data_IF_323417896456
#
_entry.id   IF_323417896456
#
_cell.length_a   1.000
_cell.length_b   1.000
_cell.length_c   1.000
_cell.angle_alpha   90.00
_cell.angle_beta   90.00
_cell.angle_gamma   90.00
#
_symmetry.space_group_name_H-M   'P 1'
#
loop_
_entity.id
_entity.type
_entity.pdbx_description
1 polymer ?
#
# COMPACT_ATOMS: atom_id res chain seq x y z
N UNK A 1 -35.97 82.92 2.89
CA UNK A 1 -35.17 82.73 4.02
C UNK A 1 -35.56 81.09 3.97
N UNK A 2 -34.03 80.14 3.06
CA UNK A 2 -34.04 79.24 2.94
C UNK A 2 -33.31 78.44 4.41
N UNK A 3 -33.63 77.06 4.75
CA UNK A 3 -33.40 76.12 5.74
C UNK A 3 -34.04 75.27 5.35
N UNK A 4 -33.77 73.99 4.45
CA UNK A 4 -32.92 73.10 4.62
C UNK A 4 -32.44 72.05 5.69
N UNK A 5 -32.42 70.82 5.76
CA UNK A 5 -31.88 69.83 6.39
C UNK A 5 -32.91 69.30 7.92
N UNK A 6 -33.04 68.67 8.63
CA UNK A 6 -32.30 67.30 8.58
C UNK A 6 -33.36 65.89 8.74
N UNK A 7 -33.49 65.20 8.03
CA UNK A 7 -34.01 63.74 7.79
C UNK A 7 -33.12 63.31 9.30
N UNK A 8 -33.50 63.04 10.89
CA UNK A 8 -33.31 62.88 11.96
C UNK A 8 -33.67 60.89 11.69
N UNK A 9 -33.16 60.26 10.78
CA UNK A 9 -33.68 58.88 10.42
C UNK A 9 -32.89 58.75 12.15
N UNK A 10 -34.32 58.45 13.07
CA UNK A 10 -34.15 57.58 14.38
C UNK A 10 -33.29 56.23 14.28
N UNK A 11 -31.53 56.17 14.33
CA UNK A 11 -30.49 55.09 14.33
C UNK A 11 -31.04 54.83 15.83
N UNK A 12 -32.27 53.60 15.97
CA UNK A 12 -32.94 53.41 16.74
C UNK A 12 -31.46 52.36 17.43
N UNK A 13 -30.35 52.98 18.18
CA UNK A 13 -29.46 52.54 19.01
C UNK A 13 -28.89 51.20 19.25
N UNK A 14 -27.99 50.77 18.35
CA UNK A 14 -27.00 49.82 18.95
C UNK A 14 -26.05 50.51 19.25
N UNK A 15 -26.04 50.18 20.69
CA UNK A 15 -24.57 50.74 21.21
C UNK A 15 -23.19 50.32 21.16
N UNK A 16 -22.13 50.59 21.24
CA UNK A 16 -21.15 50.09 20.87
C UNK A 16 -20.72 48.66 21.67
N UNK A 17 -21.67 49.00 22.97
CA UNK A 17 -21.86 47.45 24.03
C UNK A 17 -22.22 46.70 23.40
N UNK A 18 -23.83 47.19 22.72
CA UNK A 18 -23.92 45.48 22.13
C UNK A 18 -23.15 44.80 21.11
N UNK A 19 -22.06 45.74 20.30
CA UNK A 19 -21.59 45.59 19.20
C UNK A 19 -20.64 44.48 19.85
N UNK A 20 -19.90 44.46 20.92
CA UNK A 20 -19.10 44.22 21.72
C UNK A 20 -19.51 42.86 22.42
N UNK A 21 -20.73 42.39 22.43
CA UNK A 21 -21.48 41.47 23.38
C UNK A 21 -21.77 40.66 21.87
N UNK A 22 -21.95 41.03 20.89
CA UNK A 22 -22.41 40.57 19.54
C UNK A 22 -20.70 39.28 19.22
N UNK A 23 -19.82 40.44 19.37
CA UNK A 23 -18.38 39.73 18.76
C UNK A 23 -18.08 38.80 19.85
N UNK A 24 -18.24 39.22 21.19
CA UNK A 24 -18.21 38.06 22.24
C UNK A 24 -18.62 36.82 22.12
N UNK A 25 -19.92 36.57 21.51
CA UNK A 25 -20.68 35.69 21.33
C UNK A 25 -20.66 34.68 20.00
N UNK A 26 -19.93 35.53 18.74
CA UNK A 26 -19.46 35.29 17.57
C UNK A 26 -18.13 34.62 17.79
N UNK A 27 -17.42 35.23 18.69
CA UNK A 27 -15.97 34.29 18.82
C UNK A 27 -16.44 33.44 19.67
N UNK A 28 -17.32 33.16 21.30
CA UNK A 28 -17.88 32.09 21.67
C UNK A 28 -18.24 31.01 20.68
N UNK A 29 -19.00 30.84 19.78
CA UNK A 29 -19.60 30.48 18.53
C UNK A 29 -18.25 30.01 17.49
N UNK A 30 -17.39 30.66 17.01
CA UNK A 30 -16.37 30.40 16.42
C UNK A 30 -15.70 29.26 17.03
N UNK A 31 -15.23 29.62 18.50
CA UNK A 31 -14.26 28.79 19.10
C UNK A 31 -14.61 27.33 19.79
N UNK A 32 -16.16 27.14 19.91
CA UNK A 32 -17.35 26.06 19.55
C UNK A 32 -17.31 25.68 18.66
N UNK A 33 -17.49 26.21 17.73
CA UNK A 33 -17.28 25.40 15.86
C UNK A 33 -16.19 24.51 16.23
N UNK A 34 -14.56 25.63 15.38
CA UNK A 34 -13.59 25.16 15.32
C UNK A 34 -12.94 23.72 16.58
N UNK A 35 -13.42 23.83 17.86
CA UNK A 35 -13.11 23.02 18.71
C UNK A 35 -14.04 21.38 18.15
N UNK A 36 -15.01 21.59 17.61
CA UNK A 36 -15.84 20.55 17.72
C UNK A 36 -15.17 20.11 16.08
N UNK A 37 -14.96 20.83 15.32
CA UNK A 37 -14.47 20.35 13.75
C UNK A 37 -13.22 20.04 13.86
N UNK A 38 -12.37 20.59 14.76
CA UNK A 38 -10.70 19.99 14.66
C UNK A 38 -10.95 18.88 15.90
N UNK A 39 -11.55 18.57 16.33
CA UNK A 39 -12.06 17.37 17.14
C UNK A 39 -11.93 16.23 15.84
N UNK A 40 -13.59 16.39 15.09
CA UNK A 40 -13.90 15.42 14.27
C UNK A 40 -12.75 15.40 13.11
N UNK A 41 -11.90 16.33 12.43
CA UNK A 41 -10.93 16.26 11.67
C UNK A 41 -9.38 15.26 12.14
N UNK A 42 -9.21 15.28 13.64
CA UNK A 42 -8.25 15.08 13.81
C UNK A 42 -8.43 13.74 14.37
N UNK A 43 -9.86 12.81 14.62
CA UNK A 43 -10.05 11.64 14.75
C UNK A 43 -10.09 11.04 13.80
N UNK A 44 -10.38 11.28 12.36
CA UNK A 44 -10.91 11.37 10.81
C UNK A 44 -9.17 11.09 10.34
N UNK A 45 -8.43 12.03 10.83
CA UNK A 45 -6.74 12.23 10.30
C UNK A 45 -6.47 10.82 11.25
N UNK A 46 -6.43 10.81 11.93
CA UNK A 46 -6.21 9.38 13.28
C UNK A 46 -5.94 8.38 12.59
N UNK A 47 -7.33 8.04 12.45
CA UNK A 47 -7.76 6.97 11.66
C UNK A 47 -7.20 6.62 10.32
N UNK A 48 -7.40 7.89 9.39
CA UNK A 48 -6.73 7.17 8.11
C UNK A 48 -5.52 7.03 7.89
N UNK A 49 -4.15 7.74 8.76
CA UNK A 49 -3.03 7.16 9.23
C UNK A 49 -2.96 6.19 9.86
N UNK A 50 -3.91 5.61 10.75
CA UNK A 50 -3.75 3.91 10.95
C UNK A 50 -3.81 3.13 10.32
N UNK A 51 -4.55 3.72 9.12
CA UNK A 51 -5.15 2.77 8.06
C UNK A 51 -3.95 2.44 7.53
N UNK A 52 -3.44 3.63 6.45
CA UNK A 52 -2.10 3.91 5.64
C UNK A 52 -1.21 3.54 6.25
N UNK A 53 -0.76 3.21 7.69
CA UNK A 53 0.51 2.48 8.18
C UNK A 53 0.12 0.92 7.60
N UNK A 54 -0.99 0.40 8.66
CA UNK A 54 -1.42 -1.47 8.43
C UNK A 54 -1.64 -1.80 6.89
N UNK A 55 -1.89 -0.63 5.67
CA UNK A 55 -2.07 -0.73 4.69
C UNK A 55 -0.49 -1.16 4.07
N UNK A 56 0.46 -0.45 4.78
CA UNK A 56 1.97 -0.09 4.07
C UNK A 56 2.72 -1.55 4.56
N UNK A 57 2.38 -2.12 6.02
CA UNK A 57 3.07 -3.08 6.41
C UNK A 57 2.56 -4.23 5.89
N UNK A 58 0.89 -4.33 5.45
CA UNK A 58 0.95 -5.71 4.85
C UNK A 58 0.88 -5.45 3.28
N UNK A 59 1.35 -4.67 2.36
CA UNK A 59 1.65 -4.44 1.06
C UNK A 59 3.30 -4.72 1.30
N UNK A 60 4.12 -4.50 2.15
CA UNK A 60 5.42 -4.76 2.23
C UNK A 60 5.63 -6.19 2.25
N UNK A 61 4.87 -6.51 3.31
CA UNK A 61 5.11 -7.82 3.14
C UNK A 61 4.55 -8.81 2.34
N UNK A 62 3.52 -8.50 2.04
CA UNK A 62 2.60 -9.19 1.00
C UNK A 62 3.47 -9.16 -0.32
N UNK A 63 4.04 -7.84 -0.88
CA UNK A 63 4.61 -7.56 -1.73
C UNK A 63 6.25 -8.69 -2.08
N UNK A 64 6.53 -9.14 -0.66
CA UNK A 64 7.94 -9.55 -1.05
C UNK A 64 7.28 -11.06 -0.93
N UNK A 65 6.42 -12.07 -0.41
CA UNK A 65 5.94 -12.77 -0.62
C UNK A 65 5.23 -13.06 -1.63
N UNK A 66 4.66 -12.79 -2.14
CA UNK A 66 3.92 -13.16 -3.67
C UNK A 66 4.97 -12.75 -4.76
N UNK A 67 5.99 -11.62 -4.31
CA UNK A 67 7.15 -11.73 -5.28
C UNK A 67 7.96 -13.04 -5.49
N UNK A 68 8.22 -13.88 -4.53
CA UNK A 68 9.23 -15.03 -4.42
C UNK A 68 7.86 -16.10 -5.12
N UNK A 69 6.91 -16.55 -4.92
CA UNK A 69 5.96 -16.94 -5.47
C UNK A 69 6.17 -17.01 -7.20
N UNK A 70 5.65 -15.55 -7.42
CA UNK A 70 5.94 -15.34 -9.09
C UNK A 70 7.51 -15.25 -9.26
N UNK A 71 8.51 -15.24 -9.09
CA UNK A 71 9.59 -15.68 -9.49
C UNK A 71 10.01 -17.08 -9.67
N UNK A 72 9.53 -18.30 -8.78
CA UNK A 72 9.55 -19.48 -8.97
C UNK A 72 8.59 -19.86 -10.03
N UNK A 73 7.75 -19.32 -10.29
CA UNK A 73 6.51 -19.65 -11.62
C UNK A 73 7.14 -19.16 -12.85
N UNK A 74 7.36 -17.93 -12.79
CA UNK A 74 8.28 -17.17 -14.07
C UNK A 74 9.43 -18.25 -14.42
N UNK A 75 10.20 -18.88 -13.67
CA UNK A 75 11.67 -19.43 -13.59
C UNK A 75 11.02 -20.72 -14.55
N UNK A 76 10.09 -21.21 -13.74
CA UNK A 76 9.60 -22.66 -14.29
C UNK A 76 8.68 -22.53 -15.80
N UNK A 77 8.33 -21.03 -15.84
CA UNK A 77 7.47 -20.95 -17.72
C UNK A 77 8.48 -21.07 -18.46
N UNK A 78 9.36 -19.72 -18.02
CA UNK A 78 10.22 -19.40 -18.86
C UNK A 78 11.34 -20.56 -19.12
N UNK A 79 11.75 -21.74 -18.25
CA UNK A 79 12.48 -22.81 -19.07
C UNK A 79 11.51 -23.64 -19.71
N UNK A 80 9.98 -24.17 -19.65
CA UNK A 80 9.72 -24.94 -19.93
C UNK A 80 9.64 -24.04 -21.66
N UNK A 81 9.30 -22.95 -21.93
CA UNK A 81 9.49 -21.75 -23.38
C UNK A 81 10.54 -22.33 -23.75
N UNK A 82 11.74 -22.38 -23.03
CA UNK A 82 13.37 -21.92 -23.80
C UNK A 82 14.37 -23.85 -23.99
N UNK A 83 13.11 -24.34 -23.00
CA UNK A 83 13.72 -25.83 -23.53
C UNK A 83 12.59 -26.99 -23.69
N UNK A 84 11.78 -26.61 -24.64
CA UNK A 84 10.65 -27.39 -24.94
C UNK A 84 10.27 -29.24 -25.23
N UNK A 85 11.82 -29.82 -25.29
CA UNK A 85 11.88 -30.50 -25.57
C UNK A 85 13.09 -31.60 -24.59
N UNK A 86 13.48 -30.65 -23.74
CA UNK A 86 14.32 -31.33 -22.20
C UNK A 86 13.30 -32.72 -21.38
N UNK A 87 14.15 -33.48 -21.50
CA UNK A 87 13.48 -34.91 -20.92
C UNK A 87 12.71 -34.19 -19.47
N UNK A 88 13.71 -33.39 -18.78
CA UNK A 88 12.74 -32.61 -17.52
C UNK A 88 11.60 -31.98 -17.55
N UNK A 89 10.98 -31.51 -18.88
CA UNK A 89 9.82 -30.56 -18.99
C UNK A 89 8.88 -31.03 -18.66
N UNK A 90 8.61 -32.60 -18.57
CA UNK A 90 7.11 -32.80 -17.62
C UNK A 90 7.39 -33.12 -16.08
N UNK A 91 8.42 -33.05 -15.37
CA UNK A 91 9.05 -33.04 -14.50
C UNK A 91 8.76 -31.47 -13.83
N UNK A 92 8.84 -30.67 -14.88
CA UNK A 92 9.15 -29.19 -14.53
C UNK A 92 7.73 -28.42 -14.50
N UNK A 93 7.04 -28.84 -15.78
CA UNK A 93 5.62 -28.90 -15.38
C UNK A 93 4.59 -29.61 -14.41
N UNK A 94 4.52 -30.35 -13.91
CA UNK A 94 4.13 -31.20 -12.43
C UNK A 94 4.51 -30.04 -11.58
N UNK A 95 5.69 -30.07 -11.30
CA UNK A 95 6.17 -29.05 -10.14
C UNK A 95 5.66 -27.53 -10.46
N UNK A 96 5.55 -27.28 -11.76
CA UNK A 96 4.22 -25.72 -11.92
C UNK A 96 3.20 -26.33 -11.47
N UNK A 97 2.55 -27.26 -12.02
CA UNK A 97 1.15 -27.42 -11.58
C UNK A 97 1.21 -27.38 -9.90
N UNK A 98 1.98 -28.50 -8.81
CA UNK A 98 1.97 -28.31 -7.32
C UNK A 98 2.24 -27.30 -6.87
N UNK A 99 3.01 -26.20 -7.48
CA UNK A 99 3.15 -24.76 -7.16
C UNK A 99 1.80 -23.84 -7.07
N UNK A 100 1.16 -24.19 -8.24
CA UNK A 100 0.05 -23.22 -8.54
C UNK A 100 -0.86 -23.76 -7.45
N UNK A 101 -1.28 -25.16 -7.20
CA UNK A 101 -2.23 -25.39 -6.80
C UNK A 101 -2.35 -25.61 -4.79
N UNK A 102 -0.82 -25.33 -4.45
CA UNK A 102 -0.22 -24.86 -3.19
C UNK A 102 -0.64 -23.22 -3.24
N UNK A 103 -0.35 -22.52 -3.96
CA UNK A 103 -0.58 -21.02 -4.23
C UNK A 103 -2.26 -20.67 -3.84
N UNK A 104 -3.01 -21.81 -4.59
CA UNK A 104 -4.84 -21.26 -4.63
C UNK A 104 -5.18 -22.30 -3.14
N UNK A 105 -4.53 -23.24 -2.81
CA UNK A 105 -4.68 -23.33 -1.53
C UNK A 105 -4.52 -22.06 -0.11
N UNK A 106 -3.50 -21.97 -0.44
CA UNK A 106 -3.08 -20.80 0.36
C UNK A 106 -4.02 -19.69 0.73
N UNK A 107 -4.38 -19.51 -0.91
CA UNK A 107 -5.39 -18.15 -1.23
C UNK A 107 -7.11 -18.58 -0.53
N UNK A 108 -7.04 -19.29 -1.03
CA UNK A 108 -8.59 -20.00 -0.17
C UNK A 108 -8.54 -19.82 1.00
N UNK A 109 -7.64 -19.93 1.89
CA UNK A 109 -7.51 -19.29 3.13
C UNK A 109 -7.13 -18.29 3.48
N UNK A 110 -7.24 -17.19 2.86
CA UNK A 110 -7.06 -15.83 2.90
C UNK A 110 -5.86 -15.86 3.56
N UNK A 111 -4.51 -16.67 3.27
CA UNK A 111 -3.23 -16.14 3.46
C UNK A 111 -2.91 -15.55 2.04
N UNK A 112 -1.67 -14.82 2.25
CA UNK A 112 -0.73 -14.38 1.14
C UNK A 112 0.32 -15.74 0.35
N UNK A 113 0.33 -15.90 -0.94
CA UNK A 113 1.25 -16.99 -1.32
C UNK A 113 2.57 -16.75 -1.04
N UNK A 114 3.26 -17.63 -0.23
CA UNK A 114 4.46 -17.64 -0.18
C UNK A 114 5.26 -18.79 -0.38
N UNK A 115 6.01 -18.51 -1.45
CA UNK A 115 7.01 -19.93 -1.61
C UNK A 115 7.87 -20.36 -0.51
N UNK A 116 8.44 -21.63 0.04
CA UNK A 116 8.61 -22.53 0.84
C UNK A 116 9.90 -22.29 0.40
N UNK A 117 10.69 -22.70 1.52
CA UNK A 117 12.22 -23.05 1.16
C UNK A 117 12.57 -23.85 0.31
N UNK A 118 11.31 -25.17 0.87
CA UNK A 118 11.55 -26.43 0.11
C UNK A 118 11.27 -26.31 -1.72
N UNK A 119 10.13 -25.80 -1.72
CA UNK A 119 9.66 -25.26 -3.15
C UNK A 119 10.61 -24.57 -4.05
N UNK A 120 11.39 -23.36 -2.95
CA UNK A 120 13.06 -23.00 -4.02
C UNK A 120 14.01 -23.79 -4.06
N UNK A 121 14.11 -24.69 -3.35
CA UNK A 121 15.49 -25.62 -3.47
C UNK A 121 14.65 -26.68 -4.24
N UNK A 122 13.50 -27.25 -4.53
CA UNK A 122 12.88 -28.29 -5.40
C UNK A 122 12.76 -27.64 -6.59
N UNK A 123 12.19 -26.34 -7.10
CA UNK A 123 12.82 -25.49 -8.49
C UNK A 123 14.37 -25.32 -8.79
N UNK A 124 15.06 -24.79 -8.14
CA UNK A 124 16.59 -24.99 -8.59
C UNK A 124 17.18 -26.37 -8.61
N UNK A 125 16.56 -27.56 -7.65
CA UNK A 125 17.66 -28.98 -8.07
C UNK A 125 16.74 -29.30 -9.62
N UNK A 126 15.47 -28.64 -9.80
CA UNK A 126 14.78 -29.20 -11.11
C UNK A 126 15.78 -28.60 -12.13
N UNK A 127 15.91 -27.54 -12.22
CA UNK A 127 16.77 -26.33 -13.07
C UNK A 127 18.13 -26.95 -13.00
N UNK A 128 18.97 -27.46 -12.50
CA UNK A 128 20.27 -27.65 -12.23
C UNK A 128 20.85 -28.15 -13.28
N UNK A 129 19.85 -29.09 -13.89
CA UNK A 129 20.76 -30.14 -14.78
C UNK A 129 20.43 -29.49 -16.26
N UNK A 130 20.09 -28.41 -16.42
CA UNK A 130 20.27 -27.94 -17.83
C UNK A 130 20.59 -26.53 -17.67
N UNK A 131 21.12 -25.73 -16.61
CA UNK A 131 21.71 -24.90 -16.58
C UNK A 131 23.30 -24.84 -16.63
N UNK A 132 24.24 -24.81 -17.86
CA UNK A 132 25.46 -25.88 -17.79
C UNK A 132 26.07 -24.32 -16.87
N UNK A 133 26.34 -23.95 -15.70
CA UNK A 133 27.33 -23.52 -14.94
C UNK A 133 28.62 -23.54 -15.41
N UNK A 134 28.94 -23.15 -16.79
CA UNK A 134 30.86 -23.68 -17.48
C UNK A 134 31.46 -22.40 -16.67
N UNK A 135 31.87 -22.32 -15.78
CA UNK A 135 32.81 -20.73 -15.04
C UNK A 135 34.19 -21.63 -15.40
N UNK A 136 34.29 -20.95 -16.83
CA UNK A 136 36.28 -21.10 -17.15
C UNK A 136 37.26 -21.19 -15.92
N UNK A 137 37.35 -21.92 -15.40
CA UNK A 137 38.44 -22.61 -14.21
C UNK A 137 39.52 -21.84 -14.64
N UNK A 138 39.94 -20.57 -15.44
CA UNK A 138 41.29 -19.76 -15.89
C UNK A 138 41.43 -18.94 -15.55
N UNK A 139 41.15 -18.08 -14.05
CA UNK A 139 42.06 -17.47 -13.57
C UNK A 139 42.46 -17.74 -11.97
N UNK A 140 42.93 -18.57 -11.33
CA UNK A 140 43.95 -18.70 -10.35
C UNK A 140 45.28 -19.60 -10.87
N UNK A 141 46.72 -18.67 -11.23
CA UNK A 141 47.77 -19.04 -11.56
C UNK A 141 48.51 -18.00 -11.50
N UNK A 142 48.59 -16.74 -11.15
CA UNK A 142 49.94 -15.34 -11.10
C UNK A 142 50.63 -15.20 -9.64
N UNK A 143 51.52 -16.72 -9.08
CA UNK A 143 52.49 -16.62 -8.75
C UNK A 143 53.37 -17.82 -8.33
#
# INVERSE_FOLDING_TARGET
>A
MDDDSSDGMSDAGFTEADDRLWMEKESLAMERRSRTVGFREGIDVGKEQTLQEGFDHGYKHGAAKGFQSGLLQGLLRAFKHQFPHAAETEAIAALASELKAAEEATILQGEIPTATAAQATAVVAALAPVVPVDIPSSMTTYS
#
